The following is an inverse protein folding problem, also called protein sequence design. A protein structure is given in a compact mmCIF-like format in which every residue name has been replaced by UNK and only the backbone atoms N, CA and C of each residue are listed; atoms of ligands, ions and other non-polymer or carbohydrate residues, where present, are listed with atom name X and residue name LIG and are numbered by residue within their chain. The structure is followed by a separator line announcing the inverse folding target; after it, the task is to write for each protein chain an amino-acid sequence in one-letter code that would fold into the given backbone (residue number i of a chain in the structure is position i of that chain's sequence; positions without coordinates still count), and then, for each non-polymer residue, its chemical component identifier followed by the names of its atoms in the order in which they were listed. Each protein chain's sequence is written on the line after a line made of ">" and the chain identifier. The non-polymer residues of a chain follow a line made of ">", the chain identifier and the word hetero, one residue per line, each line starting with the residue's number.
data_IF_829168687745
#
_entry.id   IF_829168687745
#
_cell.length_a   1.000
_cell.length_b   1.000
_cell.length_c   1.000
_cell.angle_alpha   90.00
_cell.angle_beta   90.00
_cell.angle_gamma   90.00
#
_symmetry.space_group_name_H-M   'P 1'
#
loop_
_entity.id
_entity.type
_entity.pdbx_description
1 polymer ?
#
# COMPACT_ATOMS: atom_id res chain seq x y z
N UNK A 1 2.97 7.68 11.14
CA UNK A 1 1.80 6.50 10.29
C UNK A 1 0.43 7.59 10.30
N UNK A 2 0.52 8.51 10.56
CA UNK A 2 -0.91 9.46 10.50
C UNK A 2 -0.52 10.37 9.62
N UNK A 3 0.17 10.77 8.71
CA UNK A 3 0.54 11.50 7.54
C UNK A 3 -0.03 11.11 6.13
N UNK A 4 -0.43 11.95 5.52
CA UNK A 4 -0.83 11.22 4.17
C UNK A 4 0.60 11.43 3.47
N UNK A 5 0.54 9.65 2.65
CA UNK A 5 1.31 9.39 1.69
C UNK A 5 1.16 9.14 0.35
N UNK A 6 1.97 9.13 -0.52
CA UNK A 6 1.66 8.76 -2.03
C UNK A 6 1.58 7.10 -2.35
N UNK A 7 0.76 6.59 -2.55
CA UNK A 7 0.93 4.97 -2.20
C UNK A 7 0.77 4.70 -3.86
N UNK A 8 1.97 4.18 -4.92
CA UNK A 8 1.64 3.14 -6.19
C UNK A 8 1.18 1.53 -5.62
N UNK A 9 0.07 1.46 -6.54
CA UNK A 9 0.01 0.40 -6.61
C UNK A 9 -0.33 -0.34 -7.94
N UNK A 10 -0.40 -1.33 -8.05
CA UNK A 10 0.36 -2.04 -9.32
C UNK A 10 -1.24 -2.61 -9.69
N UNK A 11 -2.42 -2.72 -10.57
CA UNK A 11 -3.41 -3.40 -10.81
C UNK A 11 -3.29 -5.05 -11.72
N UNK A 12 -4.14 -5.36 -12.19
CA UNK A 12 -4.14 -6.77 -12.52
C UNK A 12 -3.72 -6.60 -14.13
N UNK A 13 -3.59 -5.43 -14.58
CA UNK A 13 -2.81 -5.22 -16.06
C UNK A 13 -1.24 -4.59 -15.61
N UNK A 14 -0.85 -4.82 -14.79
CA UNK A 14 0.56 -3.83 -14.07
C UNK A 14 0.77 -2.82 -14.36
N UNK A 15 0.06 -2.15 -14.24
CA UNK A 15 -0.28 -0.65 -14.66
C UNK A 15 -0.07 0.11 -13.04
N UNK A 16 0.97 1.10 -12.46
CA UNK A 16 0.78 1.47 -11.32
C UNK A 16 0.38 2.23 -11.29
N UNK A 17 -0.73 2.44 -10.61
CA UNK A 17 -1.71 3.84 -10.09
C UNK A 17 -1.45 4.48 -8.63
N UNK A 18 -1.26 5.72 -8.81
CA UNK A 18 -1.06 6.28 -7.50
C UNK A 18 -2.39 7.05 -6.67
N UNK A 19 -2.19 7.08 -5.50
CA UNK A 19 -3.37 7.47 -4.84
C UNK A 19 -2.30 8.13 -3.46
N UNK A 20 -2.83 9.02 -2.85
CA UNK A 20 -2.59 9.91 -1.89
C UNK A 20 -3.87 9.20 -0.47
N UNK A 21 -2.93 8.67 0.69
CA UNK A 21 -3.86 8.40 1.41
C UNK A 21 -3.41 8.28 3.00
N UNK A 22 -3.85 8.04 4.13
CA UNK A 22 -3.13 8.02 5.33
C UNK A 22 -3.67 6.53 5.43
N UNK A 23 -2.23 5.87 5.97
CA UNK A 23 -2.55 4.29 6.26
C UNK A 23 -2.86 3.76 7.21
N UNK A 24 -3.85 3.41 7.37
CA UNK A 24 -5.13 3.32 9.10
C UNK A 24 -4.67 2.07 9.60
N UNK A 25 -4.40 0.88 8.46
CA UNK A 25 -3.71 -0.54 9.88
C UNK A 25 -3.26 -1.12 8.83
N UNK A 26 -2.32 -1.81 9.50
CA UNK A 26 -1.88 -3.06 8.96
C UNK A 26 -1.98 -4.62 9.82
N UNK A 27 -2.14 -5.67 8.51
CA UNK A 27 -2.80 -6.76 9.37
C UNK A 27 -2.52 -7.94 8.26
N UNK A 28 -2.41 -9.10 8.88
CA UNK A 28 -2.49 -10.51 7.97
C UNK A 28 -3.25 -11.29 8.18
N UNK A 29 -4.21 -11.71 7.11
CA UNK A 29 -5.42 -12.38 6.89
C UNK A 29 -5.22 -13.44 5.83
N UNK A 30 -5.20 -14.97 6.29
CA UNK A 30 -5.34 -15.91 5.27
C UNK A 30 -4.17 -15.72 4.32
N UNK A 31 -2.76 -15.68 4.85
CA UNK A 31 -1.47 -16.31 4.63
C UNK A 31 -1.07 -14.47 3.44
N UNK A 32 -2.15 -14.00 3.63
CA UNK A 32 -1.59 -12.90 3.20
C UNK A 32 -1.70 -11.76 3.81
N UNK A 33 -0.60 -10.26 3.53
CA UNK A 33 -0.59 -9.16 4.39
C UNK A 33 -1.50 -7.86 3.65
N UNK A 34 -2.19 -7.12 4.29
CA UNK A 34 -3.25 -6.08 4.00
C UNK A 34 -2.87 -5.02 4.52
N UNK A 35 -3.45 -3.93 4.03
CA UNK A 35 -3.01 -2.19 4.05
C UNK A 35 -4.36 -1.59 4.02
N UNK A 36 -4.76 -0.88 5.47
CA UNK A 36 -6.39 -0.13 5.24
C UNK A 36 -5.70 1.05 5.35
N UNK A 37 -6.54 1.54 4.24
CA UNK A 37 -6.28 3.43 3.44
C UNK A 37 -7.12 4.25 4.32
N UNK A 38 -6.90 5.68 4.32
CA UNK A 38 -7.80 6.31 4.78
C UNK A 38 -9.29 6.67 3.81
N UNK A 39 -9.05 6.28 2.10
CA UNK A 39 -9.94 6.51 1.81
C UNK A 39 -11.43 4.95 1.93
N UNK A 40 -10.93 4.58 3.02
CA UNK A 40 -11.43 2.84 2.67
C UNK A 40 -11.79 1.68 2.25
N UNK A 41 -10.72 1.94 1.79
CA UNK A 41 -9.95 0.63 0.58
C UNK A 41 -9.21 0.03 1.35
N UNK A 42 -9.09 -1.43 1.30
CA UNK A 42 -8.03 -2.40 1.75
C UNK A 42 -7.03 -2.76 0.44
N UNK A 43 -5.91 -2.77 0.71
CA UNK A 43 -4.59 -3.34 -0.49
C UNK A 43 -4.20 -4.09 0.22
N UNK A 44 -3.97 -5.10 -0.86
CA UNK A 44 -2.59 -6.62 -0.35
C UNK A 44 -1.19 -5.60 -0.41
N UNK A 45 -0.16 -5.60 0.52
CA UNK A 45 1.05 -5.34 0.60
C UNK A 45 1.84 -5.93 -1.46
N UNK A 46 1.65 -6.88 -1.32
CA UNK A 46 2.30 -7.79 -2.67
C UNK A 46 2.05 -6.87 -3.81
N UNK A 47 0.88 -5.95 -3.96
CA UNK A 47 0.28 -5.32 -4.97
C UNK A 47 1.10 -3.32 -5.04
N UNK A 48 1.80 -3.22 -4.01
CA UNK A 48 2.21 -2.17 -3.55
C UNK A 48 3.45 -1.95 -3.53
N UNK A 49 3.73 -1.24 -5.06
CA UNK A 49 4.88 -0.84 -5.30
C UNK A 49 6.00 -0.08 -5.03
N UNK A 50 5.56 1.39 -4.32
CA UNK A 50 5.96 2.23 -3.88
C UNK A 50 5.20 2.98 -2.71
N UNK A 51 5.44 3.25 -1.72
CA UNK A 51 5.10 4.35 -0.90
C UNK A 51 6.21 5.27 -0.57
N UNK A 52 5.28 6.61 -0.82
CA UNK A 52 6.25 8.06 -1.03
C UNK A 52 7.51 8.29 -1.38
N UNK A 53 7.39 7.28 -2.67
CA UNK A 53 8.19 7.36 -3.51
C UNK A 53 9.53 6.51 -3.29
N UNK A 54 9.67 5.80 -2.20
CA UNK A 54 10.75 4.56 -2.13
C UNK A 54 9.67 3.18 -2.21
N UNK A 55 10.40 2.45 -2.52
CA UNK A 55 10.15 1.23 -2.92
C UNK A 55 9.92 0.68 -1.61
N UNK A 56 8.64 -0.57 -1.92
CA UNK A 56 8.02 -1.55 -0.59
C UNK A 56 9.49 -1.72 0.38
N UNK A 57 10.06 -2.62 -0.82
CA UNK A 57 10.84 -3.53 -0.71
C UNK A 57 12.56 -2.90 0.32
N UNK A 58 12.15 -1.46 0.18
CA UNK A 58 13.29 -0.68 1.63
C UNK A 58 12.79 -0.76 2.14
N UNK A 59 11.87 -0.74 2.93
CA UNK A 59 10.90 -0.24 3.96
C UNK A 59 10.71 -2.16 5.22
N UNK A 60 11.13 -3.21 4.16
CA UNK A 60 11.10 -4.46 5.08
C UNK A 60 12.80 -5.03 5.27
N UNK A 61 13.33 -3.92 5.71
CA UNK A 61 15.14 -4.73 5.62
C UNK A 61 14.84 -5.19 7.00
#
# INVERSE_FOLDING_TARGET
>A
MRKPVRIGIRNETGVIQHCTATITDLYAQNGAEYMSISTGDTVRLDQIEEIDGTKLSDFYI
#
